data_IF_769683046218
#
_entry.id   IF_769683046218
#
_cell.length_a   1.000
_cell.length_b   1.000
_cell.length_c   1.000
_cell.angle_alpha   90.00
_cell.angle_beta   90.00
_cell.angle_gamma   90.00
#
_symmetry.space_group_name_H-M   'P 1'
#
loop_
_entity.id
_entity.type
_entity.pdbx_description
1 polymer ?
#
# COMPACT_ATOMS: atom_id res chain seq x y z
N UNK A 1 -12.23 -22.73 14.47
CA UNK A 1 -11.67 -22.13 13.54
C UNK A 1 -12.13 -23.49 11.94
N UNK A 2 -12.97 -22.78 11.30
CA UNK A 2 -14.01 -23.18 10.39
C UNK A 2 -12.70 -23.49 8.85
N UNK A 3 -12.68 -24.63 8.43
CA UNK A 3 -12.18 -25.28 7.83
C UNK A 3 -11.45 -24.03 6.47
N UNK A 4 -12.70 -23.26 6.00
CA UNK A 4 -12.44 -22.16 5.04
C UNK A 4 -11.07 -20.92 5.43
N UNK A 5 -11.78 -20.72 6.76
CA UNK A 5 -10.41 -19.92 7.35
C UNK A 5 -8.91 -20.65 7.40
N UNK A 6 -9.22 -21.51 7.47
CA UNK A 6 -7.49 -22.26 7.26
C UNK A 6 -7.22 -22.55 5.86
N UNK A 7 -7.87 -22.79 4.62
CA UNK A 7 -7.61 -22.92 3.60
C UNK A 7 -7.17 -21.14 2.86
N UNK A 8 -7.90 -20.07 3.15
CA UNK A 8 -7.44 -18.80 2.87
C UNK A 8 -6.14 -18.45 2.92
N UNK A 9 -6.04 -18.70 4.14
CA UNK A 9 -4.47 -18.11 4.69
C UNK A 9 -3.22 -19.30 4.35
N UNK A 10 -3.57 -19.93 3.66
CA UNK A 10 -2.86 -20.69 3.04
C UNK A 10 -1.72 -19.85 1.85
N UNK A 11 -1.07 -19.51 1.94
CA UNK A 11 0.17 -19.26 0.90
C UNK A 11 0.07 -19.82 -0.14
N UNK A 12 -0.07 -21.08 -0.30
CA UNK A 12 -0.30 -22.01 -1.52
C UNK A 12 -1.70 -21.27 -2.12
N UNK A 13 -2.80 -21.09 -1.34
CA UNK A 13 -3.99 -20.63 -2.04
C UNK A 13 -3.85 -19.50 -2.73
N UNK A 14 -2.78 -18.41 -1.90
CA UNK A 14 -3.07 -17.16 -2.38
C UNK A 14 -2.24 -17.12 -3.80
N UNK A 15 -0.95 -18.04 -3.62
CA UNK A 15 -0.04 -18.46 -5.01
C UNK A 15 -1.11 -19.18 -6.10
N UNK A 16 -1.79 -19.63 -5.73
CA UNK A 16 -2.80 -20.56 -7.02
C UNK A 16 -3.61 -19.24 -7.40
N UNK A 17 -4.06 -18.97 -6.44
CA UNK A 17 -5.15 -17.57 -7.16
C UNK A 17 -4.28 -16.48 -7.74
N UNK A 18 -3.13 -15.87 -7.44
CA UNK A 18 -2.60 -14.77 -8.16
C UNK A 18 -2.35 -15.55 -9.85
N UNK A 19 -1.62 -17.05 -9.25
CA UNK A 19 -1.08 -17.53 -10.95
C UNK A 19 -2.63 -17.84 -11.43
N UNK A 20 -3.82 -18.54 -10.96
CA UNK A 20 -4.72 -18.85 -12.00
C UNK A 20 -5.60 -17.10 -12.21
N UNK A 21 -5.60 -16.30 -11.56
CA UNK A 21 -5.92 -15.14 -12.19
C UNK A 21 -5.23 -14.74 -13.46
N UNK A 22 -3.64 -14.09 -12.95
CA UNK A 22 -2.72 -14.14 -13.98
C UNK A 22 -3.02 -14.76 -15.65
N UNK A 23 -3.36 -15.98 -15.24
CA UNK A 23 -3.35 -17.48 -16.29
C UNK A 23 -4.72 -16.99 -17.33
N UNK A 24 -5.49 -16.84 -16.46
CA UNK A 24 -6.68 -16.16 -17.15
C UNK A 24 -6.67 -15.24 -17.64
N UNK A 25 -6.11 -14.31 -17.34
CA UNK A 25 -5.70 -12.90 -18.09
C UNK A 25 -4.86 -12.67 -19.14
N UNK A 26 -3.86 -13.71 -18.93
CA UNK A 26 -2.79 -14.41 -20.20
C UNK A 26 -3.61 -15.02 -21.17
N UNK A 27 -4.38 -15.70 -21.13
CA UNK A 27 -5.09 -16.82 -21.87
C UNK A 27 -5.92 -16.10 -22.70
N UNK A 28 -6.91 -14.87 -22.40
CA UNK A 28 -7.55 -13.92 -23.38
C UNK A 28 -6.55 -12.27 -23.95
N UNK A 29 -5.30 -12.81 -23.66
CA UNK A 29 -4.73 -11.93 -24.53
C UNK A 29 -3.48 -12.59 -25.22
N UNK A 30 -3.12 -11.62 -26.19
CA UNK A 30 -2.22 -11.48 -27.06
C UNK A 30 -0.77 -11.74 -26.60
N UNK A 31 -0.14 -12.45 -26.11
CA UNK A 31 0.97 -12.51 -25.13
C UNK A 31 2.07 -11.94 -25.84
N UNK A 32 2.45 -12.44 -27.75
CA UNK A 32 3.41 -11.99 -28.35
C UNK A 32 3.33 -10.08 -28.09
N UNK A 33 1.90 -9.24 -28.69
CA UNK A 33 2.00 -8.26 -28.74
C UNK A 33 1.94 -7.73 -27.35
N UNK A 34 1.49 -8.27 -26.42
CA UNK A 34 1.75 -7.79 -24.53
C UNK A 34 3.81 -7.67 -24.05
N UNK A 35 4.45 -8.80 -25.34
CA UNK A 35 5.45 -8.74 -24.68
C UNK A 35 6.07 -7.79 -25.48
N UNK A 36 6.14 -7.68 -26.68
CA UNK A 36 6.75 -6.41 -27.91
C UNK A 36 6.22 -4.85 -27.05
N UNK A 37 5.09 -4.50 -26.70
CA UNK A 37 5.45 -3.47 -26.01
C UNK A 37 5.55 -3.36 -24.50
N UNK A 38 5.85 -4.38 -24.19
CA UNK A 38 7.06 -4.64 -22.78
C UNK A 38 8.44 -4.41 -22.83
N UNK A 39 8.99 -5.11 -23.93
CA UNK A 39 10.11 -5.08 -24.69
C UNK A 39 10.53 -3.29 -24.89
N UNK A 40 9.15 -3.14 -25.90
CA UNK A 40 9.30 -1.38 -26.54
C UNK A 40 9.64 -0.50 -25.31
N UNK A 41 9.37 -0.86 -24.16
CA UNK A 41 8.85 -0.06 -23.15
C UNK A 41 10.42 1.17 -23.00
N UNK A 42 9.99 2.60 -22.58
CA UNK A 42 11.21 2.79 -22.30
C UNK A 42 12.01 2.80 -21.01
N UNK A 43 13.09 2.13 -20.96
CA UNK A 43 14.06 2.16 -20.04
C UNK A 43 14.25 3.11 -18.86
N UNK A 44 14.09 4.24 -19.70
CA UNK A 44 14.55 5.88 -18.80
C UNK A 44 13.50 5.84 -18.14
N UNK A 45 11.71 6.10 -18.52
CA UNK A 45 10.66 6.37 -17.80
C UNK A 45 10.59 5.19 -16.64
N UNK A 46 11.19 3.65 -16.81
CA UNK A 46 10.91 2.82 -16.29
C UNK A 46 11.90 2.80 -14.57
N UNK A 47 12.82 3.47 -15.04
CA UNK A 47 14.09 3.50 -13.77
C UNK A 47 13.69 5.03 -12.98
N UNK A 48 12.79 6.48 -13.91
CA UNK A 48 12.04 6.83 -13.21
C UNK A 48 11.03 6.64 -12.18
N UNK A 49 10.37 5.74 -12.50
CA UNK A 49 9.22 5.39 -11.84
C UNK A 49 9.55 4.38 -10.62
N UNK A 50 10.59 3.78 -10.60
CA UNK A 50 11.55 2.75 -9.66
C UNK A 50 11.83 4.03 -8.78
N UNK A 51 12.83 4.89 -8.94
CA UNK A 51 13.60 6.04 -8.10
C UNK A 51 12.08 6.69 -7.79
N UNK A 52 10.96 7.09 -8.47
CA UNK A 52 9.77 7.66 -7.76
C UNK A 52 9.24 7.18 -6.30
N UNK A 53 9.12 5.63 -6.91
CA UNK A 53 8.77 4.83 -5.54
C UNK A 53 9.44 4.96 -4.18
N UNK A 54 11.07 4.88 -4.99
CA UNK A 54 12.24 5.07 -3.78
C UNK A 54 11.92 5.92 -2.56
N UNK A 55 11.77 7.25 -3.99
CA UNK A 55 11.05 8.47 -3.06
C UNK A 55 10.50 8.52 -2.08
N UNK A 56 8.96 7.88 -2.78
CA UNK A 56 7.60 7.96 -1.89
C UNK A 56 8.10 6.98 -0.73
N UNK A 57 9.05 6.01 -0.59
CA UNK A 57 9.34 4.94 0.35
C UNK A 57 9.90 5.71 1.93
N UNK A 58 11.01 6.52 1.12
CA UNK A 58 11.76 7.55 1.90
C UNK A 58 10.88 8.77 2.74
N UNK A 59 9.94 8.82 1.90
CA UNK A 59 8.86 10.14 2.57
C UNK A 59 7.93 8.82 3.43
N UNK A 60 7.45 8.07 3.37
CA UNK A 60 6.94 7.09 4.11
C UNK A 60 7.31 6.12 5.18
N UNK A 61 8.60 6.37 5.45
CA UNK A 61 9.99 5.75 6.48
C UNK A 61 9.40 7.48 7.59
N UNK A 62 9.68 8.85 6.88
CA UNK A 62 9.84 10.02 7.55
C UNK A 62 8.02 10.08 8.14
N UNK A 63 7.42 9.97 7.57
CA UNK A 63 6.20 9.86 8.10
C UNK A 63 5.69 8.55 9.18
N UNK A 64 6.23 7.79 8.99
CA UNK A 64 6.50 6.51 10.10
C UNK A 64 7.57 7.05 11.39
N UNK A 65 8.61 7.81 11.06
CA UNK A 65 9.12 8.64 12.18
C UNK A 65 8.15 9.47 13.17
N UNK A 66 7.58 10.26 12.11
CA UNK A 66 6.25 10.79 13.37
C UNK A 66 5.74 10.31 14.07
N UNK A 67 5.24 9.34 13.67
CA UNK A 67 3.93 8.39 14.77
C UNK A 67 4.64 7.50 15.60
N UNK A 68 6.27 7.21 15.59
CA UNK A 68 6.92 6.24 16.60
C UNK A 68 7.40 7.03 17.90
N UNK A 69 7.47 8.41 17.17
CA UNK A 69 7.92 9.40 18.68
C UNK A 69 6.77 9.97 19.32
N UNK A 70 5.45 9.99 19.46
CA UNK A 70 4.57 10.13 20.36
C UNK A 70 4.35 8.93 21.53
N UNK A 71 4.77 7.57 21.28
CA UNK A 71 4.51 6.48 21.55
C UNK A 71 5.56 5.96 22.38
N UNK A 72 7.19 7.22 22.49
CA UNK A 72 7.99 6.84 23.49
C UNK A 72 9.29 6.14 22.51
N UNK A 73 9.04 5.90 21.02
CA UNK A 73 10.49 5.47 20.68
C UNK A 73 11.42 6.60 20.15
N UNK A 74 12.49 6.75 20.07
CA UNK A 74 13.17 7.59 20.04
C UNK A 74 14.66 7.34 19.10
N UNK A 75 14.03 6.65 18.06
CA UNK A 75 15.39 5.81 17.06
C UNK A 75 15.29 7.59 16.26
N UNK A 76 16.94 7.75 15.87
CA UNK A 76 16.86 8.34 14.50
C UNK A 76 16.49 8.07 13.35
N UNK A 77 15.85 8.91 12.64
CA UNK A 77 15.33 8.73 11.16
C UNK A 77 16.00 7.95 10.60
N UNK A 78 17.47 7.48 10.39
CA UNK A 78 18.22 6.79 9.51
C UNK A 78 17.55 5.29 9.87
N UNK A 79 17.86 5.32 11.25
CA UNK A 79 17.37 3.53 11.53
C UNK A 79 15.79 3.30 11.24
N UNK A 80 15.11 4.32 11.21
CA UNK A 80 13.61 3.96 10.79
C UNK A 80 14.08 3.53 9.34
N UNK A 81 14.81 4.64 9.05
CA UNK A 81 14.47 3.84 7.24
C UNK A 81 15.04 2.95 7.03
N UNK A 82 16.05 2.28 7.69
CA UNK A 82 16.22 0.84 7.49
C UNK A 82 15.63 0.10 7.76
N UNK A 83 15.06 0.31 8.76
CA UNK A 83 13.42 -0.67 9.08
C UNK A 83 12.46 -0.69 8.40
N UNK A 84 11.99 0.71 7.66
CA UNK A 84 11.04 0.74 6.62
C UNK A 84 11.57 -0.48 5.62
N UNK A 85 12.87 0.06 4.98
CA UNK A 85 13.21 -0.06 3.88
C UNK A 85 13.44 -2.17 3.74
N UNK A 86 14.14 -2.27 4.91
CA UNK A 86 14.14 -3.74 5.44
C UNK A 86 12.82 -4.64 5.49
N UNK A 87 11.91 -3.74 6.21
CA UNK A 87 10.39 -4.32 6.04
C UNK A 87 9.52 -4.41 4.20
N UNK A 88 10.17 -3.54 3.58
CA UNK A 88 10.11 -3.82 1.52
C UNK A 88 10.26 -4.97 1.36
N UNK A 89 11.85 -5.33 1.56
CA UNK A 89 12.06 -6.38 1.49
C UNK A 89 11.50 -7.56 1.85
N UNK A 90 11.22 -7.81 3.14
CA UNK A 90 10.60 -8.95 3.52
C UNK A 90 9.41 -9.05 2.94
N UNK A 91 8.51 -7.68 2.59
CA UNK A 91 7.36 -8.06 1.69
C UNK A 91 7.08 -8.69 0.36
N UNK A 92 8.37 -8.87 -0.14
CA UNK A 92 8.51 -10.01 -1.73
C UNK A 92 8.14 -11.11 -1.05
N UNK A 93 8.67 -11.89 -0.04
CA UNK A 93 8.58 -12.94 0.19
C UNK A 93 7.06 -13.52 1.25
N UNK A 94 6.50 -12.24 1.92
CA UNK A 94 5.48 -12.88 2.89
C UNK A 94 4.42 -12.25 1.86
N UNK A 95 3.30 -13.15 2.32
CA UNK A 95 1.81 -12.96 2.36
C UNK A 95 1.29 -11.59 2.42
N UNK A 96 0.90 -10.86 0.90
CA UNK A 96 0.59 -9.29 1.13
C UNK A 96 1.59 -8.65 2.11
N UNK A 97 1.42 -7.51 2.60
CA UNK A 97 2.22 -6.51 2.99
C UNK A 97 2.53 -6.89 4.50
N UNK A 98 2.00 -7.69 5.19
CA UNK A 98 2.33 -8.75 6.66
C UNK A 98 3.62 -8.54 6.86
N UNK A 99 4.28 -9.58 6.29
CA UNK A 99 5.82 -9.37 6.33
C UNK A 99 6.76 -8.89 7.20
N UNK A 100 6.26 -7.59 6.15
CA UNK A 100 6.86 -6.18 6.32
C UNK A 100 6.63 -5.62 7.48
N UNK A 101 5.59 -5.73 7.98
CA UNK A 101 4.87 -4.96 8.95
C UNK A 101 5.18 -5.72 10.01
N UNK A 102 5.13 -7.03 9.95
CA UNK A 102 5.73 -7.93 11.46
C UNK A 102 7.40 -7.79 10.96
N UNK A 103 8.01 -7.45 10.12
CA UNK A 103 9.65 -7.13 10.07
C UNK A 103 9.68 -5.56 10.93
N UNK A 104 9.07 -4.55 10.46
CA UNK A 104 8.85 -3.50 11.47
C UNK A 104 9.01 -3.15 12.72
N UNK A 105 7.91 -3.83 13.78
CA UNK A 105 7.15 -4.23 14.61
C UNK A 105 8.53 -4.30 15.21
N UNK A 106 8.96 -5.74 14.89
CA UNK A 106 10.13 -6.44 15.92
C UNK A 106 11.51 -5.80 15.79
N UNK A 107 12.00 -5.45 14.23
CA UNK A 107 13.07 -4.06 14.36
C UNK A 107 12.72 -2.82 15.27
N UNK A 108 11.80 -2.45 15.05
CA UNK A 108 10.87 -1.23 16.30
C UNK A 108 11.20 -1.59 18.28
N UNK A 109 10.69 -2.58 17.78
CA UNK A 109 10.55 -3.11 19.65
C UNK A 109 11.42 -3.60 19.95
N UNK A 110 12.32 -4.17 19.41
CA UNK A 110 12.73 -5.57 20.41
C UNK A 110 12.08 -6.86 21.22
N UNK A 111 12.80 -6.92 22.00
CA UNK A 111 12.15 -8.21 23.18
C UNK A 111 10.65 -7.14 23.90
N UNK A 112 10.11 -6.28 24.04
CA UNK A 112 9.71 -5.67 25.16
C UNK A 112 8.39 -4.73 24.79
N UNK A 113 8.32 -3.91 23.55
CA UNK A 113 7.34 -3.01 23.34
C UNK A 113 6.65 -3.39 22.31
N UNK A 114 6.36 -4.57 22.16
CA UNK A 114 5.50 -5.05 20.33
C UNK A 114 4.26 -4.66 20.29
N UNK A 115 3.45 -4.37 21.15
CA UNK A 115 2.48 -3.69 20.59
C UNK A 115 2.30 -2.10 20.85
N UNK A 116 3.16 -1.59 21.49
CA UNK A 116 3.40 -0.40 20.80
C UNK A 116 3.80 -0.04 19.45
N UNK A 117 4.57 -0.92 19.38
CA UNK A 117 5.13 -1.05 17.75
C UNK A 117 4.12 -0.93 16.92
N UNK A 118 3.29 -2.16 17.36
CA UNK A 118 2.28 -2.64 16.48
C UNK A 118 1.37 -1.35 16.18
N UNK A 119 0.95 -1.05 17.04
CA UNK A 119 0.21 0.43 16.89
C UNK A 119 0.46 1.53 16.19
N UNK A 120 2.30 1.55 16.31
CA UNK A 120 2.39 2.51 15.27
C UNK A 120 2.48 2.05 13.89
N UNK A 121 2.37 1.16 13.36
CA UNK A 121 2.46 0.66 12.57
C UNK A 121 1.12 0.70 11.63
N UNK A 122 0.17 -0.06 12.76
CA UNK A 122 -1.40 -0.12 12.57
C UNK A 122 -1.75 1.66 11.94
N UNK A 123 -1.40 2.34 12.83
CA UNK A 123 -1.70 3.84 12.99
C UNK A 123 -1.10 4.30 11.45
N UNK A 124 0.21 4.52 10.93
CA UNK A 124 1.03 4.47 9.51
C UNK A 124 -0.03 4.33 8.29
N UNK A 125 -0.67 2.40 8.39
CA UNK A 125 -1.28 2.20 7.26
C UNK A 125 -2.82 2.15 7.73
N UNK A 126 -3.47 3.21 8.34
CA UNK A 126 -5.01 4.10 8.58
C UNK A 126 -4.87 5.00 8.12
N UNK A 127 -4.18 5.94 8.23
CA UNK A 127 -3.53 7.02 7.79
C UNK A 127 -3.38 7.21 6.14
N UNK A 128 -2.43 6.07 6.11
CA UNK A 128 -2.09 5.90 4.22
C UNK A 128 -2.98 5.76 3.57
N UNK A 129 -4.20 4.81 3.97
CA UNK A 129 -5.14 4.44 3.58
C UNK A 129 -6.47 5.62 3.58
N UNK A 130 -6.61 6.44 4.45
CA UNK A 130 -7.89 7.25 4.77
C UNK A 130 -7.35 8.41 3.56
N UNK A 131 -5.83 8.54 3.06
CA UNK A 131 -5.27 9.31 2.42
C UNK A 131 -5.50 8.97 0.92
N UNK A 132 -5.32 7.82 0.89
CA UNK A 132 -6.26 7.29 -0.88
C UNK A 132 -6.83 7.20 -0.87
N UNK A 133 -8.28 6.93 -0.30
CA UNK A 133 -9.28 6.83 0.00
C UNK A 133 -10.29 8.45 -0.72
N UNK A 134 -9.25 9.25 -0.10
CA UNK A 134 -9.95 10.92 -0.24
C UNK A 134 -9.07 11.39 -1.10
N UNK A 135 -7.85 10.95 -2.44
CA UNK A 135 -7.19 11.11 -3.49
C UNK A 135 -8.70 10.79 -4.25
N UNK A 136 -8.58 9.62 -4.00
CA UNK A 136 -9.84 8.70 -4.81
C UNK A 136 -11.03 9.31 -4.82
N UNK A 137 -11.56 10.16 -3.77
CA UNK A 137 -12.85 10.21 -3.52
C UNK A 137 -13.03 11.84 -4.29
N UNK A 138 -11.58 12.79 -4.06
CA UNK A 138 -11.71 14.40 -4.45
C UNK A 138 -11.73 14.15 -5.85
N UNK A 139 -10.84 12.87 -6.84
CA UNK A 139 -11.14 12.98 -7.97
C UNK A 139 -11.91 12.40 -8.90
N UNK A 140 -12.98 11.50 -8.04
CA UNK A 140 -14.11 11.04 -8.75
C UNK A 140 -15.37 12.10 -8.74
N UNK A 141 -14.93 12.65 -7.55
CA UNK A 141 -16.68 14.41 -7.66
C UNK A 141 -15.53 15.23 -8.34
N UNK A 142 -14.14 15.50 -8.72
CA UNK A 142 -13.78 16.70 -9.56
C UNK A 142 -14.29 16.31 -11.30
N UNK A 143 -14.74 14.65 -11.27
CA UNK A 143 -14.12 14.36 -12.90
C UNK A 143 -15.76 13.40 -12.66
N UNK A 144 -17.12 14.35 -13.27
CA UNK A 144 -17.96 13.71 -12.78
C UNK A 144 -18.54 12.79 -14.68
N UNK A 145 -17.47 13.20 -15.76
CA UNK A 145 -17.75 12.22 -16.38
C UNK A 145 -17.06 10.99 -17.42
N UNK A 146 -15.98 10.75 -16.04
CA UNK A 146 -15.36 9.57 -15.85
C UNK A 146 -16.63 8.09 -15.96
N UNK A 147 -16.16 7.37 -16.73
CA UNK A 147 -17.21 6.02 -16.68
C UNK A 147 -16.95 4.90 -15.60
N UNK A 148 -17.26 5.56 -14.39
CA UNK A 148 -17.63 4.70 -13.66
C UNK A 148 -19.20 4.44 -12.97
N UNK A 149 -19.47 3.13 -12.33
CA UNK A 149 -20.37 2.95 -11.62
C UNK A 149 -20.94 3.81 -10.75
N UNK A 150 -22.58 3.82 -10.61
CA UNK A 150 -23.04 5.45 -9.32
C UNK A 150 -22.87 5.20 -8.59
N UNK A 151 -22.54 3.59 -7.85
CA UNK A 151 -22.41 3.63 -6.34
C UNK A 151 -20.86 3.90 -5.92
N UNK A 152 -19.80 3.68 -6.82
CA UNK A 152 -18.55 4.41 -6.62
C UNK A 152 -18.38 6.36 -6.17
N UNK A 153 -19.62 6.79 -6.84
CA UNK A 153 -20.03 8.51 -6.91
C UNK A 153 -20.99 8.88 -5.10
N UNK A 154 -21.59 8.03 -5.27
CA UNK A 154 -21.72 7.75 -3.84
C UNK A 154 -20.88 7.43 -2.44
N UNK A 155 -20.12 6.55 -2.61
CA UNK A 155 -18.63 5.81 -1.66
C UNK A 155 -18.01 7.26 -1.72
N UNK A 156 -17.71 7.50 -2.84
CA UNK A 156 -16.81 8.82 -2.97
C UNK A 156 -16.94 10.08 -2.10
N UNK A 157 -18.91 10.70 -2.04
CA UNK A 157 -19.30 11.72 -1.34
C UNK A 157 -19.37 11.13 0.21
N UNK A 158 -19.47 9.92 0.35
CA UNK A 158 -19.49 9.32 1.86
C UNK A 158 -17.98 9.19 2.43
N UNK A 159 -17.26 8.77 1.69
CA UNK A 159 -15.79 8.56 1.51
C UNK A 159 -14.96 9.55 3.40
N UNK A 160 -15.18 11.06 2.69
CA UNK A 160 -14.42 11.94 3.62
C UNK A 160 -15.38 12.19 4.83
N UNK A 161 -16.69 12.81 4.44
CA UNK A 161 -17.49 12.42 6.11
C UNK A 161 -17.12 11.33 6.46
N UNK A 162 -17.26 9.81 6.07
CA UNK A 162 -17.67 8.66 6.84
C UNK A 162 -15.81 8.43 8.00
N UNK A 163 -15.11 8.82 6.89
CA UNK A 163 -13.36 8.36 7.73
C UNK A 163 -13.29 9.60 8.59
N UNK A 164 -13.92 10.82 8.55
CA UNK A 164 -13.79 12.14 9.94
C UNK A 164 -14.99 11.56 10.68
N UNK A 165 -16.11 11.08 10.23
CA UNK A 165 -17.05 10.24 11.42
C UNK A 165 -16.50 9.46 12.13
N UNK A 166 -15.97 8.71 11.18
CA UNK A 166 -15.24 6.86 12.23
C UNK A 166 -14.45 7.85 12.67
N UNK A 167 -13.11 9.03 12.98
CA UNK A 167 -12.58 9.10 13.54
C UNK A 167 -12.80 9.66 15.42
N UNK A 168 -14.13 10.98 14.87
CA UNK A 168 -14.52 11.50 15.74
C UNK A 168 -15.37 10.96 16.94
N UNK A 169 -16.08 9.74 16.50
CA UNK A 169 -17.26 8.74 16.95
C UNK A 169 -16.73 7.36 17.31
N UNK A 170 -15.79 7.01 16.75
CA UNK A 170 -14.96 6.04 16.34
C UNK A 170 -14.14 5.17 17.83
N UNK A 171 -13.75 6.19 18.60
CA UNK A 171 -13.17 5.51 20.15
C UNK A 171 -14.46 5.66 21.20
N UNK A 172 -15.54 6.53 20.57
CA UNK A 172 -16.37 6.62 21.94
C UNK A 172 -17.62 5.18 21.45
N UNK A 173 -17.94 5.34 20.26
CA UNK A 173 -18.45 3.86 19.95
C UNK A 173 -17.93 2.80 20.73
N UNK A 174 -16.34 2.22 20.14
CA UNK A 174 -15.86 1.44 20.81
C UNK A 174 -15.64 1.15 22.48
N UNK A 175 -15.33 2.45 22.96
CA UNK A 175 -15.70 2.41 24.28
C UNK A 175 -17.34 1.82 24.92
N UNK A 176 -18.28 2.32 23.93
CA UNK A 176 -19.55 1.49 24.13
C UNK A 176 -19.91 -0.21 24.28
N UNK A 177 -19.48 0.24 22.71
CA UNK A 177 -20.00 -1.54 22.42
C UNK A 177 -18.66 -2.59 23.04
N UNK A 178 -17.92 -2.06 23.92
CA UNK A 178 -16.62 -3.22 24.03
C UNK A 178 -16.44 -3.05 25.36
N UNK A 179 -16.48 -4.50 26.04
CA UNK A 179 -16.18 -4.24 27.46
C UNK A 179 -14.52 -4.19 27.61
N UNK A 180 -14.29 -3.17 28.98
CA UNK A 180 -13.08 -3.10 29.08
C UNK A 180 -11.81 -3.79 29.11
N UNK A 181 -12.34 -4.82 28.89
CA UNK A 181 -10.87 -6.17 29.23
C UNK A 181 -10.71 -6.54 27.73
N UNK A 182 -11.41 -5.98 26.56
CA UNK A 182 -11.30 -6.43 24.99
C UNK A 182 -10.10 -5.47 24.56
N UNK A 183 -9.31 -6.63 24.15
CA UNK A 183 -8.04 -5.85 23.53
C UNK A 183 -7.98 -4.99 22.27
N UNK A 184 -9.71 -5.09 21.61
CA UNK A 184 -9.71 -3.89 20.81
C UNK A 184 -10.04 -2.70 21.07
N UNK A 185 -10.74 -2.46 22.27
CA UNK A 185 -10.96 -1.43 23.24
C UNK A 185 -9.63 -0.59 23.89
N UNK A 186 -8.92 -1.83 24.41
CA UNK A 186 -7.16 -1.25 24.72
C UNK A 186 -6.35 -0.71 24.12
N UNK A 187 -6.11 -1.05 22.69
CA UNK A 187 -5.71 -1.07 21.59
C UNK A 187 -6.26 0.74 21.03
N UNK A 188 -7.57 1.11 21.13
CA UNK A 188 -7.91 1.96 20.46
C UNK A 188 -7.61 3.17 21.48
N UNK A 189 -8.44 3.02 22.54
CA UNK A 189 -8.69 4.02 23.97
C UNK A 189 -7.06 4.33 25.04
N UNK A 190 -6.19 3.21 24.58
CA UNK A 190 -4.81 3.20 25.63
C UNK A 190 -3.83 3.88 24.36
N UNK A 191 -3.16 2.72 23.62
CA UNK A 191 -2.13 2.81 22.60
C UNK A 191 -2.42 3.75 21.47
N UNK A 192 -3.82 3.90 20.96
CA UNK A 192 -3.94 4.96 19.76
C UNK A 192 -4.31 6.24 20.30
N UNK A 193 -4.28 6.78 21.68
CA UNK A 193 -4.94 7.51 22.11
C UNK A 193 -3.88 9.05 21.61
N UNK A 194 -2.60 8.50 21.38
CA UNK A 194 -1.91 9.95 20.91
C UNK A 194 -2.22 10.22 20.18
N UNK A 195 -2.55 9.31 18.73
CA UNK A 195 -2.86 10.03 17.88
C UNK A 195 -4.53 10.36 17.59
N UNK A 196 -5.15 10.30 18.71
CA UNK A 196 -6.44 10.78 18.57
C UNK A 196 -6.64 11.98 19.49
N UNK A 197 -5.82 12.28 19.97
CA UNK A 197 -5.58 13.65 20.70
C UNK A 197 -5.04 14.41 20.28
N UNK A 198 -3.82 14.33 19.34
CA UNK A 198 -3.01 15.32 18.64
C UNK A 198 -3.52 15.72 17.13
N UNK A 199 -4.26 16.70 17.03
CA UNK A 199 -4.71 16.91 15.88
C UNK A 199 -3.57 17.64 15.13
N UNK A 200 -3.00 18.06 15.95
CA UNK A 200 -1.68 18.68 14.69
C UNK A 200 -0.81 17.37 13.82
N UNK A 201 -0.32 16.24 14.87
CA UNK A 201 0.28 15.39 14.60
C UNK A 201 -0.43 14.67 13.48
N UNK A 202 -1.75 14.81 13.54
CA UNK A 202 -2.22 14.00 12.42
C UNK A 202 -2.71 14.97 11.21
N UNK A 203 -3.07 16.00 11.30
CA UNK A 203 -2.80 17.00 10.17
C UNK A 203 -1.62 16.48 9.31
N UNK A 204 -0.64 16.60 9.93
CA UNK A 204 0.85 16.69 9.22
C UNK A 204 1.21 15.23 8.99
N UNK A 205 0.76 14.34 9.46
CA UNK A 205 0.63 12.84 8.63
C UNK A 205 -0.14 12.48 7.47
N UNK A 206 -1.53 13.09 7.59
CA UNK A 206 -2.62 13.48 6.62
C UNK A 206 -1.73 13.91 5.46
N UNK A 207 -1.24 14.96 5.64
CA UNK A 207 -0.66 15.85 4.34
C UNK A 207 0.70 15.04 3.82
N UNK A 208 1.55 14.94 4.90
CA UNK A 208 2.50 13.36 4.07
C UNK A 208 1.68 12.60 3.87
N UNK A 209 0.54 12.00 3.84
CA UNK A 209 0.02 10.50 3.59
C UNK A 209 -0.39 11.02 2.00
N UNK A 210 -0.74 12.31 2.05
CA UNK A 210 -1.64 12.83 0.41
C UNK A 210 -0.35 12.60 -0.56
N UNK A 211 0.98 13.40 0.13
CA UNK A 211 2.07 13.30 -0.93
C UNK A 211 2.75 11.91 -0.88
N UNK A 212 2.85 11.58 -0.39
CA UNK A 212 3.29 10.09 -0.09
C UNK A 212 2.52 9.28 -2.15
N UNK A 213 1.08 9.34 -1.15
CA UNK A 213 0.46 8.58 -2.41
C UNK A 213 0.35 9.49 -3.88
N UNK A 214 0.51 10.61 -3.76
CA UNK A 214 0.41 11.35 -5.23
C UNK A 214 1.69 10.85 -5.92
N UNK A 215 3.17 11.25 -4.81
CA UNK A 215 4.51 10.40 -5.38
C UNK A 215 3.98 9.18 -6.12
N UNK A 216 3.03 7.98 -5.47
CA UNK A 216 2.95 6.80 -6.16
C UNK A 216 1.91 6.66 -7.40
N UNK A 217 0.69 7.74 -7.59
CA UNK A 217 0.41 8.27 -8.41
C UNK A 217 1.31 8.42 -9.31
N UNK A 218 1.94 9.08 -9.40
CA UNK A 218 3.39 9.76 -10.79
C UNK A 218 3.62 8.18 -10.96
N UNK A 219 4.43 7.89 -9.85
CA UNK A 219 5.28 6.85 -10.69
C UNK A 219 4.37 5.87 -11.51
N UNK A 220 2.80 5.51 -11.30
CA UNK A 220 1.89 4.83 -12.39
C UNK A 220 2.13 5.42 -13.83
N UNK A 221 1.54 6.85 -13.56
CA UNK A 221 1.58 7.53 -14.81
C UNK A 221 2.86 6.85 -15.56
N UNK A 222 4.13 7.45 -15.14
CA UNK A 222 5.80 7.11 -15.53
C UNK A 222 5.30 5.58 -15.96
N UNK A 223 5.61 4.65 -15.54
CA UNK A 223 4.79 3.10 -16.22
C UNK A 223 4.07 3.34 -17.21
N UNK A 224 2.84 4.50 -17.81
CA UNK A 224 2.33 4.25 -18.64
C UNK A 224 2.94 4.71 -19.64
N UNK A 225 3.77 5.96 -19.36
CA UNK A 225 4.42 6.84 -20.49
C UNK A 225 5.60 6.03 -20.51
N UNK A 226 6.17 4.79 -20.33
CA UNK A 226 7.34 3.85 -20.24
C UNK A 226 6.58 3.11 -21.57
N UNK A 227 5.37 3.03 -21.22
CA UNK A 227 4.61 2.08 -22.61
C UNK A 227 4.52 3.17 -23.74
N UNK A 228 4.83 4.20 -23.96
CA UNK A 228 3.74 5.00 -24.62
C UNK A 228 2.46 5.19 -24.66
N UNK A 229 1.85 5.01 -23.72
CA UNK A 229 0.84 5.25 -23.90
C UNK A 229 0.55 7.05 -23.05
N UNK A 230 -0.11 7.44 -24.16
CA UNK A 230 -0.91 9.18 -23.15
C UNK A 230 -2.23 8.97 -22.77
N UNK A 231 -2.08 8.85 -21.46
CA UNK A 231 -3.24 8.59 -20.36
C UNK A 231 -3.55 9.42 -19.73
N UNK A 232 -4.88 10.12 -19.66
CA UNK A 232 -5.25 11.59 -18.52
C UNK A 232 -4.97 11.04 -17.81
N UNK A 233 -4.12 11.94 -17.18
CA UNK A 233 -3.71 11.93 -15.45
C UNK A 233 -4.93 11.90 -14.04
N UNK A 234 -5.95 12.45 -15.06
CA UNK A 234 -7.25 12.46 -14.02
C UNK A 234 -7.82 11.09 -14.04
N UNK A 235 -8.00 10.60 -15.11
CA UNK A 235 -8.40 8.79 -14.86
C UNK A 235 -7.20 8.15 -14.22
N UNK A 236 -6.22 8.03 -13.86
CA UNK A 236 -5.51 7.51 -13.20
C UNK A 236 -5.53 7.86 -11.58
N UNK A 237 -6.00 9.19 -10.99
CA UNK A 237 -6.18 9.56 -10.00
C UNK A 237 -7.63 8.78 -8.98
N UNK A 238 -8.55 8.22 -10.34
CA UNK A 238 -9.37 7.24 -9.58
C UNK A 238 -8.92 6.00 -9.68
N UNK A 239 -8.76 5.38 -10.77
CA UNK A 239 -8.11 4.10 -11.34
C UNK A 239 -7.28 3.41 -10.37
N UNK A 240 -5.64 4.21 -10.04
CA UNK A 240 -4.95 3.91 -9.26
C UNK A 240 -5.46 3.64 -7.52
N UNK A 241 -6.33 4.10 -6.62
CA UNK A 241 -6.61 4.25 -5.50
C UNK A 241 -7.36 2.63 -5.73
N UNK A 242 -8.69 2.70 -6.51
CA UNK A 242 -9.16 1.58 -6.49
C UNK A 242 -8.51 0.24 -7.13
N UNK A 243 -7.64 0.09 -7.50
CA UNK A 243 -6.88 -1.10 -8.51
C UNK A 243 -5.80 -1.00 -6.91
N UNK A 244 -5.38 -0.22 -6.28
CA UNK A 244 -4.30 -0.36 -5.13
C UNK A 244 -5.43 -0.78 -3.73
N UNK A 245 -6.55 -0.37 -3.70
CA UNK A 245 -7.48 -0.51 -2.65
C UNK A 245 -7.74 -2.65 -2.70
N UNK A 246 -7.92 -2.54 -4.18
CA UNK A 246 -8.24 -3.95 -4.24
C UNK A 246 -6.79 -5.04 -3.96
N UNK A 247 -5.95 -4.63 -4.53
CA UNK A 247 -4.57 -4.92 -4.65
C UNK A 247 -3.77 -5.18 -3.07
N UNK A 248 -4.58 -4.44 -1.91
CA UNK A 248 -4.72 -4.60 -0.62
C UNK A 248 -5.22 -5.80 -0.16
N UNK A 249 -6.38 -6.32 -0.61
CA UNK A 249 -6.73 -7.27 -0.11
C UNK A 249 -6.14 -8.53 0.20
N UNK A 250 -6.41 -9.64 1.27
CA UNK A 250 -5.38 -10.70 1.41
C UNK A 250 -5.95 -11.76 0.76
N UNK A 251 -6.27 -11.04 -0.32
CA UNK A 251 -6.52 -12.53 -1.72
C UNK A 251 -5.29 -13.10 -2.44
N UNK A 252 -4.84 -11.91 -2.77
CA UNK A 252 -3.62 -12.07 -3.36
C UNK A 252 -2.33 -11.45 -3.18
N UNK A 253 -1.27 -12.34 -3.65
CA UNK A 253 0.52 -12.16 -3.12
C UNK A 253 0.68 -10.44 -3.71
N UNK A 254 1.18 -9.55 -2.71
CA UNK A 254 1.16 -8.24 -3.14
C UNK A 254 0.69 -7.68 -4.51
N UNK A 255 -0.94 -8.22 -4.54
CA UNK A 255 -1.72 -7.55 -5.53
C UNK A 255 -1.72 -8.07 -6.96
N UNK A 256 -0.32 -8.65 -6.67
CA UNK A 256 -0.05 -9.71 -8.56
C UNK A 256 -1.54 -10.27 -8.96
N UNK A 257 -1.53 -10.34 -9.88
CA UNK A 257 -3.31 -10.51 -10.86
C UNK A 257 -4.48 -9.90 -10.60
N UNK A 258 -4.63 -9.63 -9.62
CA UNK A 258 -5.74 -8.47 -9.03
C UNK A 258 -5.10 -6.99 -9.73
N UNK A 259 -3.92 -6.46 -9.39
CA UNK A 259 -3.51 -5.09 -10.24
C UNK A 259 -3.33 -5.26 -11.74
N UNK A 260 -3.07 -6.15 -12.14
CA UNK A 260 -3.36 -6.22 -13.79
C UNK A 260 -4.60 -6.94 -14.30
N UNK A 261 -5.26 -7.20 -13.51
CA UNK A 261 -7.19 -7.58 -13.81
C UNK A 261 -7.39 -5.80 -13.88
N UNK A 262 -7.30 -5.34 -12.72
CA UNK A 262 -7.84 -4.30 -12.32
C UNK A 262 -7.16 -3.02 -13.84
N UNK A 263 -6.39 -2.87 -13.99
CA UNK A 263 -5.56 -2.07 -14.88
C UNK A 263 -6.40 -2.04 -16.19
N UNK A 264 -6.49 -4.21 -16.63
CA UNK A 264 -6.80 -4.62 -17.89
C UNK A 264 -8.26 -3.96 -18.01
N UNK A 265 -9.23 -4.01 -16.38
CA UNK A 265 -10.89 -4.04 -16.61
C UNK A 265 -10.86 -1.97 -16.96
N UNK A 266 -10.20 -1.23 -15.82
CA UNK A 266 -10.23 -0.04 -16.29
C UNK A 266 -9.82 0.88 -17.56
N UNK A 267 -9.01 0.38 -18.11
CA UNK A 267 -8.00 1.34 -18.92
C UNK A 267 -8.88 0.44 -20.31
N UNK A 268 -9.01 -0.87 -20.69
CA UNK A 268 -9.67 -1.23 -21.39
C UNK A 268 -11.42 -0.28 -21.69
N UNK A 269 -12.06 0.21 -20.94
CA UNK A 269 -13.51 0.87 -20.77
C UNK A 269 -12.65 2.26 -21.38
N UNK A 270 -11.85 3.18 -21.48
CA UNK A 270 -11.16 3.83 -21.65
C UNK A 270 -10.33 3.52 -23.50
N UNK A 271 -10.69 2.59 -23.90
CA UNK A 271 -10.30 2.09 -25.36
C UNK A 271 -8.65 2.20 -25.29
N UNK A 272 -8.31 1.59 -24.31
CA UNK A 272 -7.06 1.00 -24.45
C UNK A 272 -6.95 -0.39 -24.93
N UNK A 273 -6.25 -0.58 -25.62
CA UNK A 273 -6.25 -2.10 -26.53
C UNK A 273 -5.26 -3.23 -24.73
N UNK A 274 -6.25 -4.45 -24.91
CA UNK A 274 -6.23 -5.32 -23.68
C UNK A 274 -4.87 -5.52 -23.25
N UNK A 275 -3.55 -6.03 -24.25
CA UNK A 275 -2.55 -5.78 -24.28
C UNK A 275 -1.49 -5.12 -23.21
N UNK A 276 -2.08 -4.05 -24.04
CA UNK A 276 -1.41 -2.46 -23.51
C UNK A 276 -1.86 -1.91 -22.03
N UNK A 277 -3.46 -2.90 -21.49
CA UNK A 277 -3.63 -2.06 -20.72
C UNK A 277 -2.88 -3.54 -19.38
N UNK A 278 -3.06 -4.69 -20.20
CA UNK A 278 -1.94 -5.59 -19.20
C UNK A 278 -0.84 -5.43 -18.85
N UNK A 279 0.04 -4.82 -20.11
CA UNK A 279 1.23 -4.86 -19.91
C UNK A 279 1.74 -3.30 -18.91
N UNK A 280 0.38 -2.54 -18.40
CA UNK A 280 0.71 -1.52 -17.70
C UNK A 280 0.57 -2.75 -16.14
N UNK A 281 -0.24 -2.89 -16.03
CA UNK A 281 -0.52 -3.52 -14.76
C UNK A 281 1.17 -4.48 -14.42
N UNK A 282 1.38 -5.18 -15.46
CA UNK A 282 2.59 -6.36 -15.44
C UNK A 282 4.07 -5.12 -15.05
N UNK A 283 4.32 -4.49 -15.80
CA UNK A 283 5.26 -3.22 -15.71
C UNK A 283 5.26 -2.31 -14.53
N UNK A 284 3.93 -2.27 -14.00
CA UNK A 284 3.87 -1.86 -12.65
C UNK A 284 4.43 -2.52 -11.14
N UNK A 285 3.67 -3.96 -11.50
CA UNK A 285 4.03 -4.94 -10.81
C UNK A 285 5.97 -5.38 -10.83
N UNK A 286 6.60 -4.96 -11.87
CA UNK A 286 8.28 -5.34 -12.15
C UNK A 286 8.23 -3.86 -11.20
N UNK A 287 7.89 -2.90 -11.07
CA UNK A 287 8.21 -1.83 -10.71
C UNK A 287 8.29 -1.39 -9.20
N UNK A 288 7.27 -2.07 -9.02
CA UNK A 288 7.15 -2.09 -7.35
C UNK A 288 8.39 -3.18 -6.72
N UNK A 289 8.18 -4.70 -7.49
CA UNK A 289 8.92 -5.36 -7.04
C UNK A 289 10.73 -5.08 -7.49
N UNK A 290 10.91 -4.16 -8.40
CA UNK A 290 12.32 -3.27 -8.26
C UNK A 290 12.84 -2.42 -7.03
N UNK A 291 11.56 -1.52 -6.94
CA UNK A 291 11.55 -0.78 -5.76
C UNK A 291 11.98 -1.44 -4.35
N UNK A 292 11.19 -2.93 -4.42
CA UNK A 292 11.09 -3.45 -2.82
C UNK A 292 13.17 -4.11 -2.61
N UNK A 293 13.01 -4.54 -3.53
CA UNK A 293 14.52 -4.95 -3.68
C UNK A 293 15.73 -3.97 -3.44
N UNK A 294 15.69 -2.85 -3.55
CA UNK A 294 16.52 -1.98 -2.55
C UNK A 294 16.49 -1.76 -1.26
N UNK A 295 15.79 -2.44 -0.59
CA UNK A 295 15.59 -2.42 0.92
C UNK A 295 16.31 -3.72 1.56
N UNK A 296 16.84 -4.79 0.38
CA UNK A 296 17.98 -5.69 0.45
C UNK A 296 19.10 -4.60 1.05
N UNK A 297 19.86 -4.05 0.84
CA UNK A 297 21.05 -3.84 1.59
C UNK A 297 21.00 -3.02 3.26
N UNK A 298 19.97 -2.94 3.28
CA UNK A 298 18.90 -2.09 4.59
C UNK A 298 18.89 -3.89 5.33
N UNK A 299 18.04 -4.52 4.78
CA UNK A 299 17.97 -6.22 5.38
C UNK A 299 18.93 -6.92 6.14
N UNK A 300 19.94 -6.42 4.91
CA UNK A 300 21.75 -6.99 5.00
C UNK A 300 22.23 -6.60 6.45
N UNK A 301 22.53 -5.19 6.68
CA UNK A 301 23.16 -4.33 7.53
C UNK A 301 22.31 -4.86 9.09
N UNK A 302 21.17 -4.85 8.86
CA UNK A 302 20.48 -5.05 10.40
C UNK A 302 20.80 -6.56 10.27
N UNK A 303 20.66 -7.47 9.75
CA UNK A 303 21.03 -8.92 10.04
C UNK A 303 22.36 -9.16 10.62
N UNK A 304 23.32 -8.15 9.91
CA UNK A 304 24.93 -7.89 10.39
C UNK A 304 25.21 -7.77 11.51
N UNK A 305 24.15 -7.01 11.96
CA UNK A 305 24.19 -5.63 13.58
C UNK A 305 24.02 -7.03 14.80
N UNK A 306 22.63 -7.51 14.06
CA UNK A 306 21.70 -8.96 15.42
C UNK A 306 23.05 -9.96 15.22
N UNK A 307 23.36 -10.58 14.71
CA UNK A 307 24.38 -11.07 14.31
C UNK A 307 25.69 -11.17 15.26
N UNK A 308 26.93 -9.71 15.32
CA UNK A 308 27.73 -8.99 15.62
C UNK A 308 27.31 -9.51 17.49
N UNK A 309 25.72 -8.56 17.86
CA UNK A 309 25.49 -8.82 19.13
C UNK A 309 25.31 -10.01 20.30
N UNK A 310 24.44 -10.67 18.85
CA UNK A 310 24.61 -12.22 19.33
C UNK A 310 25.94 -13.08 19.97
N UNK A 311 26.97 -12.84 19.78
CA UNK A 311 28.55 -13.17 19.48
C UNK A 311 29.30 -12.42 20.45
N UNK A 312 28.75 -11.58 20.81
CA UNK A 312 29.34 -10.60 22.01
C UNK A 312 28.52 -11.01 23.25
#
# INVERSE_FOLDING_TARGET
>A
MTPLRKVTGSRWFKLLLSLGLLAVLLHHTDVDEMRAALRDASPGWVLLAVATLVVSQVMSAYRWTLLVRPVGFSQPFRRICLFYFSGMYLNLFGPGTVAGDVGRVLLLAGKQRRALALTTVVAHRAIGFVALVWIGAVAVVLLPDEPLPGVFRWLALLAIPGTVAAWVFGPRLVARLLPRTNNWRVLVERDLAPYWHDRRLLGISLCWAVAVQSTQLGAQLLVAHALGLQLPWAFFLVVVPLVTIAGTLPFSLQGIGVREAGYWYYLSQIGVPREAALAVGLLTSIVVLASGLTGLPAFLMLRSEQAAVATA
#
